data_IF_037840862916
#
_entry.id   IF_037840862916
#
_cell.length_a   1.000
_cell.length_b   1.000
_cell.length_c   1.000
_cell.angle_alpha   90.00
_cell.angle_beta   90.00
_cell.angle_gamma   90.00
#
_symmetry.space_group_name_H-M   'P 1'
#
loop_
_entity.id
_entity.type
_entity.pdbx_description
1 polymer ?
#
# COMPACT_ATOMS: atom_id res chain seq x y z
N UNK A 1 19.18 -21.55 -5.30
CA UNK A 1 17.83 -21.64 -4.11
C UNK A 1 18.80 -20.41 -3.23
N UNK A 2 17.85 -19.45 -3.04
CA UNK A 2 17.94 -17.90 -2.42
C UNK A 2 17.57 -18.73 -1.14
N UNK A 3 18.31 -18.07 -0.33
CA UNK A 3 18.17 -18.33 0.93
C UNK A 3 16.72 -17.95 1.88
N UNK A 4 16.28 -19.35 2.17
CA UNK A 4 14.35 -18.53 3.32
C UNK A 4 14.67 -18.73 4.49
N UNK A 5 13.79 -17.96 5.14
CA UNK A 5 13.45 -17.35 6.42
C UNK A 5 12.14 -17.64 6.76
N UNK A 6 12.44 -18.31 8.05
CA UNK A 6 11.18 -18.08 8.99
C UNK A 6 10.42 -16.98 9.33
N UNK A 7 9.16 -16.69 8.82
CA UNK A 7 8.32 -16.20 9.63
C UNK A 7 7.15 -16.58 10.46
N UNK A 8 7.40 -16.08 11.77
CA UNK A 8 6.13 -16.24 12.51
C UNK A 8 5.56 -15.00 13.38
N UNK A 9 4.61 -14.66 13.05
CA UNK A 9 3.25 -13.99 13.29
C UNK A 9 1.91 -14.54 14.16
N UNK A 10 1.71 -13.47 14.72
CA UNK A 10 0.42 -13.73 15.70
C UNK A 10 -0.38 -13.19 15.33
N UNK A 11 -1.78 -13.95 14.62
CA UNK A 11 -2.97 -13.55 13.73
C UNK A 11 -3.92 -14.35 14.72
N UNK A 12 -5.45 -13.30 14.76
CA UNK A 12 -7.12 -14.02 15.07
C UNK A 12 -6.69 -14.89 14.63
N UNK A 13 -7.51 -16.06 14.87
CA UNK A 13 -7.74 -17.36 13.96
C UNK A 13 -9.10 -16.98 13.35
N UNK A 14 -9.82 -16.48 13.73
CA UNK A 14 -10.74 -16.69 12.46
C UNK A 14 -10.21 -15.40 11.41
N UNK A 15 -10.08 -14.56 11.61
CA UNK A 15 -9.07 -13.42 10.45
C UNK A 15 -8.19 -13.97 9.73
N UNK A 16 -7.26 -15.43 9.98
CA UNK A 16 -6.68 -16.51 9.49
C UNK A 16 -7.47 -16.95 8.49
N UNK A 17 -8.45 -17.63 8.75
CA UNK A 17 -8.71 -18.32 8.42
C UNK A 17 -10.32 -17.83 7.09
N UNK A 18 -10.51 -16.85 7.23
CA UNK A 18 -11.58 -15.79 6.10
C UNK A 18 -10.27 -15.34 5.04
N UNK A 19 -8.74 -15.34 5.59
CA UNK A 19 -8.33 -14.71 4.25
C UNK A 19 -7.41 -15.62 3.59
N UNK A 20 -7.55 -17.19 4.47
CA UNK A 20 -7.40 -18.08 4.06
C UNK A 20 -8.09 -18.56 2.65
N UNK A 21 -9.64 -18.57 3.01
CA UNK A 21 -10.63 -18.69 1.70
C UNK A 21 -10.18 -18.04 0.86
N UNK A 22 -10.10 -16.80 1.11
CA UNK A 22 -9.85 -15.74 0.03
C UNK A 22 -9.01 -15.95 -0.77
N UNK A 23 -7.84 -15.82 -0.06
CA UNK A 23 -6.39 -16.58 -1.01
C UNK A 23 -6.38 -17.95 -2.23
N UNK A 24 -7.53 -18.70 -1.80
CA UNK A 24 -7.47 -20.32 -2.26
C UNK A 24 -8.17 -19.49 -3.01
N UNK A 25 -9.45 -18.84 -3.15
CA UNK A 25 -10.44 -18.74 -4.47
C UNK A 25 -9.24 -18.08 -5.37
N UNK A 26 -8.48 -17.47 -4.81
CA UNK A 26 -7.12 -16.21 -5.82
C UNK A 26 -6.53 -17.79 -6.57
N UNK A 27 -6.12 -18.67 -5.74
CA UNK A 27 -5.29 -19.72 -6.53
C UNK A 27 -3.70 -19.43 -5.34
N UNK A 28 -4.05 -19.03 -4.53
CA UNK A 28 -3.04 -18.44 -3.62
C UNK A 28 -3.04 -19.27 -2.52
N UNK A 29 -1.48 -19.61 -1.81
CA UNK A 29 -1.40 -20.10 -0.26
C UNK A 29 -1.10 -19.03 0.57
N UNK A 30 -1.54 -18.73 1.91
CA UNK A 30 -1.19 -17.76 2.65
C UNK A 30 0.35 -17.78 2.58
N UNK A 31 1.48 -18.41 2.51
CA UNK A 31 2.57 -18.23 1.59
C UNK A 31 2.63 -17.64 0.33
N UNK A 32 2.67 -17.38 -0.10
CA UNK A 32 2.33 -16.79 -1.58
C UNK A 32 2.01 -15.24 -1.35
N UNK A 33 0.86 -15.35 -0.90
CA UNK A 33 0.42 -13.90 -0.75
C UNK A 33 1.55 -13.02 0.41
N UNK A 34 1.91 -13.30 1.61
CA UNK A 34 2.71 -13.28 2.03
C UNK A 34 4.40 -12.47 1.40
N UNK A 35 4.77 -13.27 0.07
CA UNK A 35 5.62 -13.40 -0.49
C UNK A 35 5.63 -12.05 -1.21
N UNK A 36 3.78 -11.97 -1.83
CA UNK A 36 4.12 -11.05 -2.99
C UNK A 36 3.57 -9.60 -2.17
N UNK A 37 2.58 -9.67 -0.83
CA UNK A 37 2.79 -8.24 -0.36
C UNK A 37 4.15 -7.83 0.23
N UNK A 38 5.51 -8.65 0.27
CA UNK A 38 7.20 -8.26 0.27
C UNK A 38 7.43 -7.45 -0.50
N UNK A 39 7.22 -8.27 -1.96
CA UNK A 39 7.34 -8.08 -2.72
C UNK A 39 7.09 -6.62 -3.34
N UNK A 40 5.74 -6.26 -3.21
CA UNK A 40 5.54 -4.97 -3.44
C UNK A 40 5.82 -3.49 -2.15
N UNK A 41 6.29 -4.16 -1.16
CA UNK A 41 6.94 -3.59 0.11
C UNK A 41 8.46 -2.91 -1.04
N UNK A 42 9.08 -4.11 -1.18
CA UNK A 42 10.58 -3.97 -1.79
C UNK A 42 10.69 -3.08 -2.88
N UNK A 43 9.32 -3.29 -3.88
CA UNK A 43 9.16 -2.19 -5.37
C UNK A 43 8.99 -1.03 -4.49
N UNK A 44 8.28 -0.82 -4.22
CA UNK A 44 7.65 0.76 -4.01
C UNK A 44 8.26 1.26 -2.79
N UNK A 45 9.03 0.74 -2.37
CA UNK A 45 9.54 1.08 -0.63
C UNK A 45 8.34 2.19 0.28
N UNK A 46 7.36 1.25 0.19
CA UNK A 46 5.98 1.70 1.01
C UNK A 46 5.07 0.93 1.41
N UNK A 47 4.29 1.01 2.25
CA UNK A 47 2.90 -0.25 2.02
C UNK A 47 2.31 -0.42 1.19
N UNK A 48 1.81 -1.43 0.52
CA UNK A 48 0.94 -1.18 -0.70
C UNK A 48 -0.55 -1.23 -0.53
N UNK A 49 -1.10 -0.27 0.65
CA UNK A 49 -2.47 0.13 0.75
C UNK A 49 -2.14 1.23 1.64
N UNK A 50 -3.59 2.51 1.29
CA UNK A 50 -3.29 3.81 2.03
C UNK A 50 -3.40 3.91 3.29
N UNK A 51 -2.73 3.63 4.32
CA UNK A 51 -2.56 4.14 6.00
C UNK A 51 -3.57 5.15 5.96
N UNK A 52 -4.99 5.03 7.18
CA UNK A 52 -6.06 5.93 7.13
C UNK A 52 -6.43 5.53 8.44
N UNK A 53 -7.08 6.45 9.12
CA UNK A 53 -7.81 6.38 10.42
C UNK A 53 -9.84 6.72 10.04
N UNK A 54 -9.74 6.96 8.82
CA UNK A 54 -10.63 7.10 8.32
C UNK A 54 -11.80 5.65 8.04
N UNK A 55 -13.15 6.22 8.67
CA UNK A 55 -14.03 4.68 9.04
C UNK A 55 -14.24 3.85 8.10
N UNK A 56 -14.27 2.77 7.82
CA UNK A 56 -14.63 2.00 6.55
C UNK A 56 -15.81 2.46 5.77
N UNK A 57 -15.59 2.84 4.54
CA UNK A 57 -17.06 3.02 3.95
C UNK A 57 -18.12 1.85 3.48
N UNK A 58 -19.02 1.73 3.96
CA UNK A 58 -19.65 0.53 3.20
C UNK A 58 -20.12 0.87 2.13
N UNK A 59 -19.92 -0.16 0.87
CA UNK A 59 -19.79 0.55 -0.64
C UNK A 59 -21.25 0.70 -0.73
N UNK A 60 -21.51 -1.11 -0.06
CA UNK A 60 -23.06 -1.01 -0.35
C UNK A 60 -24.29 -0.38 -0.12
N UNK A 61 -23.86 0.71 0.65
CA UNK A 61 -25.06 1.78 0.91
C UNK A 61 -24.55 3.20 0.99
N UNK A 62 -23.25 3.34 0.62
CA UNK A 62 -22.31 4.67 0.05
C UNK A 62 -23.37 5.73 -0.73
N UNK A 63 -23.69 6.75 -0.70
CA UNK A 63 -23.65 7.24 -1.96
C UNK A 63 -22.78 7.58 -2.87
N UNK A 64 -22.81 8.21 -4.36
CA UNK A 64 -21.71 7.94 -5.31
C UNK A 64 -21.31 9.44 -4.88
N UNK A 65 -21.52 10.24 -4.51
CA UNK A 65 -21.00 11.68 -3.95
C UNK A 65 -19.99 10.81 -2.38
N UNK A 66 -20.49 9.93 -1.81
CA UNK A 66 -19.54 9.72 -0.61
C UNK A 66 -18.57 8.96 -0.88
N UNK A 67 -18.50 8.05 -2.30
CA UNK A 67 -18.06 6.95 -2.79
C UNK A 67 -16.67 8.35 -3.54
N UNK A 68 -17.14 8.95 -4.46
CA UNK A 68 -16.23 9.89 -4.98
C UNK A 68 -15.45 11.20 -4.31
N UNK A 69 -16.07 11.39 -3.01
CA UNK A 69 -15.60 11.85 -2.50
C UNK A 69 -14.01 11.30 -1.38
N UNK A 70 -14.12 10.19 -1.06
CA UNK A 70 -13.32 8.81 -0.41
C UNK A 70 -12.61 8.93 -1.45
N UNK A 71 -12.79 8.56 -2.52
CA UNK A 71 -11.67 7.80 -3.53
C UNK A 71 -11.39 9.26 -4.61
N UNK A 72 -11.41 10.07 -4.54
CA UNK A 72 -10.94 11.89 -5.46
C UNK A 72 -9.60 11.25 -4.86
N UNK A 73 -8.54 11.49 -5.70
CA UNK A 73 -7.14 11.27 -5.47
C UNK A 73 -6.82 12.21 -4.29
N UNK A 74 -5.84 11.51 -3.88
CA UNK A 74 -5.42 11.86 -2.35
C UNK A 74 -4.59 12.90 -2.40
N UNK A 75 -5.10 14.26 -2.32
CA UNK A 75 -4.32 15.28 -1.70
C UNK A 75 -3.74 14.65 -0.92
N UNK A 76 -1.97 14.79 -0.50
CA UNK A 76 -1.77 14.13 0.70
C UNK A 76 -2.14 15.24 1.73
N UNK A 77 -2.68 14.69 2.97
CA UNK A 77 -2.78 15.98 4.07
C UNK A 77 -2.05 16.80 4.16
N UNK A 78 -1.83 18.25 4.57
CA UNK A 78 -0.71 18.84 4.58
C UNK A 78 0.16 18.43 5.53
N UNK A 79 0.00 17.43 6.45
CA UNK A 79 1.06 17.12 7.55
C UNK A 79 1.81 15.83 6.57
N UNK A 80 1.28 14.95 5.55
CA UNK A 80 2.07 14.37 4.71
C UNK A 80 2.18 14.68 3.94
N UNK A 81 2.10 15.73 2.97
CA UNK A 81 2.58 16.45 2.12
C UNK A 81 3.85 17.31 2.75
N UNK A 82 3.95 17.92 3.94
CA UNK A 82 5.14 18.12 4.33
C UNK A 82 5.82 17.49 4.73
N UNK A 83 5.60 16.16 5.38
CA UNK A 83 6.52 14.98 5.89
C UNK A 83 7.25 14.22 3.94
N UNK A 84 6.53 14.38 3.33
CA UNK A 84 7.10 13.79 1.77
C UNK A 84 7.99 14.89 1.37
N UNK A 85 7.54 16.47 1.79
CA UNK A 85 8.55 17.08 1.30
C UNK A 85 9.64 17.77 1.47
N UNK A 86 9.75 17.15 3.13
CA UNK A 86 10.97 17.64 4.37
C UNK A 86 11.81 16.17 3.95
N UNK A 87 10.96 14.47 3.84
CA UNK A 87 12.01 13.85 3.15
C UNK A 87 12.86 13.90 2.12
N UNK A 88 12.02 14.73 1.08
CA UNK A 88 12.75 14.55 -0.51
C UNK A 88 14.03 15.89 -0.27
N UNK A 89 13.82 16.63 0.10
CA UNK A 89 15.05 17.84 0.60
C UNK A 89 16.09 16.84 1.22
N UNK A 90 15.81 16.07 2.56
CA UNK A 90 16.69 15.31 3.17
C UNK A 90 17.94 14.20 2.00
N UNK A 91 16.94 13.68 1.11
CA UNK A 91 17.44 12.86 0.42
C UNK A 91 18.35 12.98 -0.75
N UNK A 92 18.27 14.06 -1.61
CA UNK A 92 18.73 14.77 -2.48
C UNK A 92 18.49 13.97 -3.83
N UNK A 93 17.04 13.49 -3.97
CA UNK A 93 16.49 12.73 -5.15
C UNK A 93 16.25 13.71 -5.98
N UNK A 94 16.25 13.59 -7.35
CA UNK A 94 15.40 14.33 -8.26
C UNK A 94 14.32 14.30 -8.28
N UNK A 95 13.28 14.87 -8.24
CA UNK A 95 11.69 14.39 -8.29
C UNK A 95 11.36 14.20 -10.00
N UNK A 96 10.46 13.43 -10.15
CA UNK A 96 10.01 12.23 -10.96
C UNK A 96 10.14 13.16 -12.20
N UNK A 97 9.70 14.62 -11.64
CA UNK A 97 9.19 15.70 -13.47
C UNK A 97 10.91 15.89 -13.12
N UNK A 98 11.90 16.67 -12.53
CA UNK A 98 13.30 16.96 -12.72
C UNK A 98 13.76 15.90 -14.06
N UNK A 99 13.74 14.65 -12.92
CA UNK A 99 14.35 13.18 -13.96
C UNK A 99 14.33 13.33 -15.27
N UNK A 100 12.39 13.83 -15.64
CA UNK A 100 12.34 13.65 -16.92
C UNK A 100 12.68 14.74 -17.89
N UNK A 101 13.03 15.76 -16.80
CA UNK A 101 13.44 17.05 -17.52
C UNK A 101 14.74 16.96 -18.55
N UNK A 102 15.81 15.96 -17.05
CA UNK A 102 17.07 15.98 -17.28
C UNK A 102 17.56 14.55 -18.49
N UNK A 103 16.06 13.79 -19.11
CA UNK A 103 16.33 12.70 -19.54
C UNK A 103 15.89 13.44 -21.13
N UNK A 104 15.18 14.68 -21.27
CA UNK A 104 14.96 14.95 -22.27
C UNK A 104 16.00 16.79 -22.63
N UNK A 105 16.69 17.02 -21.79
CA UNK A 105 17.78 17.92 -22.26
C UNK A 105 19.43 17.65 -22.67
#
# INVERSE_FOLDING_TARGET
>A
MSKTAILRARVNSERKKVAEEIFSTLGLSIADAIDVFFSQVCIHKSIPFPLTTRPHLDLSNATQEEIEHRYADRIPNKITQRALTEKSSMRGYKSPSEVLKALNA
#
